data_IF_517466962365
#
_entry.id   IF_517466962365
#
_cell.length_a   1.000
_cell.length_b   1.000
_cell.length_c   1.000
_cell.angle_alpha   90.00
_cell.angle_beta   90.00
_cell.angle_gamma   90.00
#
_symmetry.space_group_name_H-M   'P 1'
#
loop_
_entity.id
_entity.type
_entity.pdbx_description
1 polymer ?
#
# COMPACT_ATOMS: atom_id res chain seq x y z
N UNK A 1 1.17 -48.20 -25.91
CA UNK A 1 0.07 -47.10 -24.97
C UNK A 1 0.93 -45.79 -24.31
N UNK A 2 1.28 -44.80 -25.27
CA UNK A 2 2.36 -44.09 -24.83
C UNK A 2 2.08 -43.15 -23.42
N UNK A 3 2.47 -42.88 -22.76
CA UNK A 3 2.04 -41.72 -21.85
C UNK A 3 2.14 -40.29 -22.69
N UNK A 4 1.40 -38.99 -22.44
CA UNK A 4 1.94 -37.38 -22.71
C UNK A 4 2.78 -36.97 -21.96
N UNK A 5 3.98 -36.72 -22.91
CA UNK A 5 5.09 -35.94 -22.73
C UNK A 5 4.92 -34.90 -21.95
N UNK A 6 4.47 -34.36 -20.82
CA UNK A 6 4.70 -32.91 -20.54
C UNK A 6 5.73 -32.35 -20.76
N UNK A 7 4.75 -31.35 -21.51
CA UNK A 7 5.51 -30.20 -22.44
C UNK A 7 6.22 -29.55 -20.98
N UNK A 8 7.49 -29.44 -20.82
CA UNK A 8 8.03 -28.25 -19.89
C UNK A 8 7.26 -26.73 -20.48
N UNK A 9 7.17 -26.38 -19.72
CA UNK A 9 6.19 -24.97 -19.29
C UNK A 9 7.66 -24.18 -20.51
N UNK A 10 7.34 -23.69 -21.42
CA UNK A 10 8.13 -22.66 -22.14
C UNK A 10 7.77 -21.48 -21.80
N UNK A 11 8.59 -20.95 -20.83
CA UNK A 11 8.97 -19.50 -20.63
C UNK A 11 9.66 -18.92 -21.02
N UNK A 12 9.73 -17.84 -22.02
CA UNK A 12 10.03 -16.97 -22.82
C UNK A 12 11.49 -16.27 -21.84
N UNK A 13 12.76 -16.38 -22.15
CA UNK A 13 14.25 -16.31 -21.07
C UNK A 13 13.98 -14.19 -20.67
N UNK A 14 12.95 -13.82 -21.57
CA UNK A 14 12.96 -12.38 -20.89
C UNK A 14 12.00 -12.48 -19.26
N UNK A 15 11.11 -13.11 -19.82
CA UNK A 15 10.19 -13.04 -17.83
C UNK A 15 10.97 -13.82 -16.96
N UNK A 16 12.23 -14.31 -16.95
CA UNK A 16 13.38 -14.83 -16.04
C UNK A 16 14.10 -13.98 -15.99
N UNK A 17 14.19 -12.66 -16.31
CA UNK A 17 15.02 -11.26 -15.71
C UNK A 17 14.09 -10.31 -14.55
N UNK A 18 14.36 -10.56 -13.92
CA UNK A 18 14.17 -9.25 -12.54
C UNK A 18 13.72 -8.02 -13.10
N UNK A 19 14.65 -7.10 -13.84
CA UNK A 19 14.99 -6.08 -14.50
C UNK A 19 13.71 -5.85 -15.23
N UNK A 20 13.89 -6.92 -16.26
CA UNK A 20 12.63 -6.73 -17.39
C UNK A 20 10.86 -6.64 -16.92
N UNK A 21 10.74 -7.79 -15.64
CA UNK A 21 9.72 -8.12 -15.35
C UNK A 21 9.23 -6.35 -14.37
N UNK A 22 10.59 -5.68 -13.80
CA UNK A 22 10.45 -4.32 -13.07
C UNK A 22 10.21 -2.85 -13.72
N UNK A 23 10.66 -3.33 -14.91
CA UNK A 23 10.32 -2.58 -15.98
C UNK A 23 9.01 -2.56 -16.27
N UNK A 24 8.59 -3.95 -17.01
CA UNK A 24 7.10 -4.23 -17.42
C UNK A 24 5.96 -3.39 -16.32
N UNK A 25 6.15 -4.07 -15.29
CA UNK A 25 5.24 -3.47 -13.96
C UNK A 25 5.63 -2.35 -13.75
N UNK A 26 6.65 -1.67 -14.20
CA UNK A 26 6.34 0.07 -13.84
C UNK A 26 5.79 0.69 -14.65
N UNK A 27 5.36 0.52 -16.48
CA UNK A 27 4.63 1.00 -16.81
C UNK A 27 2.94 0.34 -16.60
N UNK A 28 2.92 -0.11 -15.45
CA UNK A 28 1.32 -0.54 -14.88
C UNK A 28 0.99 0.46 -13.88
N UNK A 29 0.49 1.71 -14.11
CA UNK A 29 -0.59 2.29 -13.28
C UNK A 29 -1.95 1.61 -12.75
N UNK A 30 -2.42 0.62 -13.54
CA UNK A 30 -3.67 -0.21 -13.12
C UNK A 30 -3.10 -1.00 -11.76
N UNK A 31 -3.77 -0.87 -10.29
CA UNK A 31 -3.54 -1.88 -9.23
C UNK A 31 -4.62 -2.58 -9.18
N UNK A 32 -4.95 -2.70 -10.38
CA UNK A 32 -5.93 -4.32 -10.42
C UNK A 32 -4.90 -5.38 -10.96
N UNK A 33 -4.07 -4.72 -12.52
CA UNK A 33 -3.27 -5.32 -13.37
C UNK A 33 -2.60 -6.07 -12.15
N UNK A 34 -1.50 -5.18 -11.28
CA UNK A 34 -0.27 -5.29 -10.84
C UNK A 34 -0.94 -6.21 -9.74
N UNK A 35 -2.07 -6.09 -9.07
CA UNK A 35 -2.63 -7.40 -8.27
C UNK A 35 -3.08 -8.48 -8.72
N UNK A 36 -3.34 -8.68 -9.91
CA UNK A 36 -3.56 -9.90 -10.64
C UNK A 36 -2.59 -10.48 -10.94
N UNK A 37 -1.38 -9.49 -11.38
CA UNK A 37 -0.13 -10.12 -11.57
C UNK A 37 1.08 -10.75 -10.11
N UNK A 38 0.92 -10.14 -9.08
CA UNK A 38 1.09 -10.60 -7.96
C UNK A 38 0.99 -12.39 -7.29
N UNK A 39 -0.17 -12.67 -8.07
CA UNK A 39 -1.34 -13.43 -7.84
C UNK A 39 -0.82 -14.78 -9.18
N UNK A 40 -0.49 -14.25 -9.93
CA UNK A 40 -0.20 -15.13 -11.55
C UNK A 40 1.06 -16.62 -11.07
N UNK A 41 2.55 -15.96 -10.45
CA UNK A 41 3.64 -16.89 -10.24
C UNK A 41 4.36 -15.98 -9.11
N UNK A 42 5.02 -17.21 -8.77
CA UNK A 42 6.20 -16.98 -7.37
C UNK A 42 6.85 -15.51 -7.96
N UNK A 43 7.74 -15.66 -9.39
CA UNK A 43 8.68 -15.00 -9.93
C UNK A 43 7.91 -13.32 -10.12
N UNK A 44 6.31 -13.41 -10.23
CA UNK A 44 6.32 -12.21 -10.42
C UNK A 44 5.24 -10.87 -9.13
N UNK A 45 4.83 -12.73 -8.18
CA UNK A 45 4.53 -12.34 -6.40
C UNK A 45 5.73 -10.30 -5.88
N UNK A 46 6.70 -10.73 -6.14
CA UNK A 46 7.41 -10.04 -5.21
C UNK A 46 7.41 -8.44 -5.80
N UNK A 47 7.74 -8.53 -7.21
CA UNK A 47 7.84 -6.88 -8.08
C UNK A 47 6.58 -6.68 -8.51
N UNK A 48 5.58 -7.28 -8.51
CA UNK A 48 3.99 -7.14 -8.44
C UNK A 48 3.48 -6.27 -7.34
N UNK A 49 4.37 -6.82 -6.06
CA UNK A 49 3.61 -6.38 -4.95
C UNK A 49 4.60 -4.89 -4.68
N UNK A 50 6.04 -5.01 -5.01
CA UNK A 50 6.64 -3.74 -4.68
C UNK A 50 6.23 -2.71 -5.95
N UNK A 51 5.38 -2.67 -7.12
CA UNK A 51 5.23 -1.67 -7.52
C UNK A 51 3.94 -1.67 -7.30
N UNK A 52 2.59 -2.00 -6.62
CA UNK A 52 1.56 -2.08 -6.15
C UNK A 52 1.43 -1.21 -4.66
N UNK A 53 2.84 -1.60 -4.15
CA UNK A 53 2.63 -0.86 -2.55
C UNK A 53 3.52 0.30 -2.91
N UNK A 54 4.14 0.68 -3.72
CA UNK A 54 5.26 2.01 -4.25
C UNK A 54 4.39 3.26 -3.91
N UNK A 55 3.75 3.38 -4.36
CA UNK A 55 3.31 4.61 -4.38
C UNK A 55 1.41 4.65 -3.52
N UNK A 56 1.08 4.63 -2.20
CA UNK A 56 -0.27 4.74 -1.72
C UNK A 56 -0.72 6.63 -1.60
N UNK A 57 -1.74 6.68 -2.56
CA UNK A 57 -2.60 7.72 -2.08
C UNK A 57 -3.24 8.39 -0.99
N UNK A 58 -3.10 7.22 0.29
CA UNK A 58 -3.14 7.37 1.57
C UNK A 58 -3.00 6.23 2.30
N UNK A 59 -2.57 6.39 3.28
CA UNK A 59 -1.91 5.31 4.18
C UNK A 59 -3.33 4.17 4.88
N UNK A 60 -4.66 4.68 4.97
CA UNK A 60 -5.89 4.15 5.19
C UNK A 60 -5.84 2.90 4.31
N UNK A 61 -5.24 2.82 3.06
CA UNK A 61 -5.37 1.75 1.82
C UNK A 61 -4.89 0.94 2.57
N UNK A 62 -3.87 0.79 2.87
CA UNK A 62 -2.86 -0.15 3.92
C UNK A 62 -3.67 -0.87 5.07
N UNK A 63 -4.16 0.00 5.94
CA UNK A 63 -4.70 -0.28 7.30
C UNK A 63 -5.93 -1.17 6.32
N UNK A 64 -6.62 -1.10 5.85
CA UNK A 64 -8.19 -1.84 5.41
C UNK A 64 -7.44 -2.89 4.52
N UNK A 65 -6.70 -2.92 3.86
CA UNK A 65 -6.00 -4.18 3.19
C UNK A 65 -5.67 -5.11 4.18
N UNK A 66 -5.35 -5.14 5.08
CA UNK A 66 -4.67 -5.50 6.22
C UNK A 66 -5.63 -6.06 7.52
N UNK A 67 -5.91 -5.15 7.79
CA UNK A 67 -7.30 -5.76 8.85
C UNK A 67 -8.35 -6.03 7.94
N UNK A 68 -9.25 -6.62 9.28
CA UNK A 68 -10.80 -7.25 8.29
C UNK A 68 -11.57 -5.61 8.60
N UNK A 69 -12.24 -5.51 7.98
CA UNK A 69 -13.38 -4.65 8.36
C UNK A 69 -14.12 -4.38 9.67
N UNK A 70 -14.05 -5.49 10.24
CA UNK A 70 -14.71 -5.17 12.15
C UNK A 70 -13.59 -4.74 12.70
N UNK A 71 -12.22 -4.11 12.02
CA UNK A 71 -11.26 -3.76 13.03
C UNK A 71 -10.96 -2.34 12.83
N UNK A 72 -12.19 -1.64 11.52
CA UNK A 72 -12.04 -0.36 11.54
C UNK A 72 -12.80 -0.15 11.45
N UNK A 73 -13.62 1.71 11.52
CA UNK A 73 -14.62 2.08 10.77
C UNK A 73 -14.14 3.69 10.30
N UNK A 74 -14.78 4.33 9.24
CA UNK A 74 -14.89 5.21 9.10
C UNK A 74 -15.85 6.12 9.72
N UNK A 75 -15.22 6.86 10.66
CA UNK A 75 -16.25 8.16 11.29
C UNK A 75 -16.35 9.25 10.25
N UNK A 76 -17.59 9.62 10.34
CA UNK A 76 -18.02 10.80 9.44
C UNK A 76 -17.22 12.16 10.14
N UNK A 77 -17.32 13.26 9.30
CA UNK A 77 -17.22 14.24 9.92
C UNK A 77 -17.85 14.80 11.37
N UNK A 78 -17.05 15.70 11.80
CA UNK A 78 -17.79 16.15 13.03
C UNK A 78 -16.93 17.79 12.79
N UNK A 79 -18.28 19.02 13.38
CA UNK A 79 -18.14 20.05 13.48
C UNK A 79 -16.56 20.53 14.01
N UNK A 80 -16.00 19.54 15.25
CA UNK A 80 -14.84 20.19 15.53
C UNK A 80 -13.35 19.38 14.34
N UNK A 81 -13.87 18.11 13.74
CA UNK A 81 -12.67 17.44 12.33
C UNK A 81 -13.69 17.61 11.28
N UNK A 82 -13.90 18.28 10.10
CA UNK A 82 -14.36 18.27 8.78
C UNK A 82 -13.45 17.11 7.90
N UNK A 83 -12.97 15.90 8.10
CA UNK A 83 -12.43 15.19 7.87
C UNK A 83 -13.29 13.72 8.14
N UNK A 84 -13.47 12.44 7.45
CA UNK A 84 -13.62 11.69 7.63
C UNK A 84 -12.21 10.35 8.42
N UNK A 85 -12.47 9.65 9.58
CA UNK A 85 -11.24 9.21 10.23
C UNK A 85 -11.17 7.82 10.22
N UNK A 86 -10.01 7.36 9.82
CA UNK A 86 -10.20 5.85 10.08
C UNK A 86 -10.15 5.50 11.73
N UNK A 87 -11.08 5.06 11.95
CA UNK A 87 -10.73 4.94 13.56
C UNK A 87 -10.52 3.23 13.62
N UNK A 88 -9.71 3.10 13.80
CA UNK A 88 -9.36 1.44 14.29
C UNK A 88 -10.08 1.09 15.76
N UNK A 89 -10.83 0.43 15.96
CA UNK A 89 -12.06 0.10 16.81
C UNK A 89 -11.49 -1.11 17.60
N UNK A 90 -10.73 -1.66 17.31
CA UNK A 90 -9.94 -2.85 18.01
C UNK A 90 -8.69 -2.99 17.57
N UNK A 91 -8.07 -3.58 18.55
CA UNK A 91 -6.12 -3.50 18.58
C UNK A 91 -6.07 -4.36 17.75
N UNK A 92 -5.16 -4.27 16.56
CA UNK A 92 -5.10 -5.47 15.51
C UNK A 92 -4.04 -6.33 16.48
N UNK A 93 -3.89 -7.84 16.17
CA UNK A 93 -3.16 -8.91 16.56
C UNK A 93 -1.85 -8.96 16.05
N UNK A 94 -0.76 -9.45 16.41
CA UNK A 94 0.63 -9.53 16.31
C UNK A 94 1.31 -10.16 14.69
N UNK A 95 -0.19 -10.79 14.15
CA UNK A 95 -0.08 -10.98 12.65
C UNK A 95 -0.63 -10.57 11.70
N UNK A 96 -1.65 -9.44 12.14
CA UNK A 96 -1.66 -8.64 11.51
C UNK A 96 -0.88 -7.27 11.30
N UNK A 97 -0.38 -7.24 12.35
CA UNK A 97 0.78 -6.14 12.73
C UNK A 97 2.03 -6.80 11.72
N UNK A 98 2.35 -8.32 11.60
CA UNK A 98 3.56 -8.62 11.07
C UNK A 98 2.72 -8.33 9.44
N UNK A 99 1.79 -8.71 8.73
CA UNK A 99 0.99 -8.61 7.72
C UNK A 99 0.76 -7.47 7.36
N UNK A 100 1.30 -5.74 7.88
CA UNK A 100 0.72 -4.92 7.88
C UNK A 100 2.78 -4.27 7.42
N UNK A 101 3.18 -5.10 8.11
CA UNK A 101 4.59 -4.56 8.48
C UNK A 101 5.46 -4.91 7.04
N UNK A 102 4.99 -6.22 6.72
CA UNK A 102 5.53 -7.00 5.53
C UNK A 102 5.37 -5.83 4.09
N UNK A 103 4.06 -5.68 3.82
CA UNK A 103 3.49 -4.08 3.00
C UNK A 103 3.87 -3.42 3.18
N UNK A 104 4.52 -2.34 4.28
CA UNK A 104 4.50 -1.47 4.57
C UNK A 104 6.39 -0.94 3.94
N UNK A 105 7.00 -1.77 4.22
CA UNK A 105 8.40 -2.30 3.69
C UNK A 105 8.19 -1.45 2.56
N UNK A 106 7.15 -1.98 1.33
CA UNK A 106 7.50 -2.02 0.10
C UNK A 106 6.70 -0.24 -0.33
N UNK A 107 6.21 0.41 0.34
CA UNK A 107 6.30 1.65 0.57
C UNK A 107 6.97 2.45 0.08
N UNK A 108 7.35 3.57 -1.13
CA UNK A 108 8.35 3.98 -1.43
C UNK A 108 8.33 5.57 -1.37
N UNK A 109 6.94 6.07 -2.00
CA UNK A 109 5.80 7.17 -1.60
C UNK A 109 4.58 7.11 -1.61
N UNK A 110 4.30 7.94 -0.19
CA UNK A 110 3.07 8.33 0.18
C UNK A 110 2.41 9.77 0.09
N UNK A 111 1.59 9.87 -0.86
CA UNK A 111 0.91 11.12 -1.22
C UNK A 111 -0.27 11.47 -0.36
N UNK A 112 0.10 12.48 -0.35
CA UNK A 112 -0.65 13.54 0.54
C UNK A 112 -2.13 13.89 -0.19
N UNK A 113 -3.19 13.28 -0.71
CA UNK A 113 -4.04 13.95 -1.64
C UNK A 113 -4.74 15.34 -1.17
N UNK A 114 -4.14 16.37 -2.22
CA UNK A 114 -5.03 17.72 -2.03
C UNK A 114 -6.05 18.03 -2.99
N UNK A 115 -6.35 17.06 -3.40
CA UNK A 115 -7.73 17.32 -4.50
C UNK A 115 -9.24 16.47 -4.70
N UNK A 116 -9.76 16.90 -3.41
CA UNK A 116 -11.22 17.34 -3.82
C UNK A 116 -11.59 18.70 -3.04
N UNK A 117 -11.85 19.63 -3.52
CA UNK A 117 -12.45 20.64 -4.33
C UNK A 117 -13.52 20.66 -5.49
N UNK A 118 -14.64 20.88 -5.64
CA UNK A 118 -15.04 22.04 -4.52
C UNK A 118 -17.09 21.64 -4.81
N UNK A 119 -17.34 21.49 -3.34
CA UNK A 119 -19.16 22.49 -3.57
C UNK A 119 -18.45 23.73 -1.80
N UNK A 120 -18.05 24.12 -2.20
CA UNK A 120 -17.24 25.34 -0.93
C UNK A 120 -16.98 24.59 -0.16
N UNK A 121 -15.46 23.40 0.24
CA UNK A 121 -14.61 24.41 0.27
C UNK A 121 -13.50 23.22 0.04
N UNK A 122 -12.39 23.64 -0.58
CA UNK A 122 -11.42 23.45 -1.83
C UNK A 122 -10.36 22.85 -0.66
N UNK A 123 -10.11 22.38 -0.07
CA UNK A 123 -8.92 21.96 0.32
C UNK A 123 -8.86 20.43 1.77
N UNK A 124 -7.77 19.68 0.72
CA UNK A 124 -7.54 17.99 0.71
C UNK A 124 -6.75 17.86 1.31
N UNK A 125 -6.46 17.22 2.92
CA UNK A 125 -5.26 17.61 3.74
C UNK A 125 -5.64 16.21 4.85
N UNK A 126 -4.30 16.15 5.40
CA UNK A 126 -3.94 14.62 5.71
C UNK A 126 -4.82 14.21 6.72
N UNK A 127 -5.20 12.44 5.93
CA UNK A 127 -6.01 11.88 7.72
C UNK A 127 -4.92 11.59 8.70
N UNK A 128 -5.51 11.81 9.61
CA UNK A 128 -4.64 11.79 10.57
C UNK A 128 -4.88 10.23 11.05
N UNK A 129 -2.84 9.50 10.81
CA UNK A 129 -3.26 8.24 11.48
C UNK A 129 -2.87 8.13 13.04
N UNK A 130 -3.41 7.52 13.63
CA UNK A 130 -3.16 7.64 15.23
C UNK A 130 -1.86 7.51 15.42
N UNK A 131 -1.41 7.93 16.64
CA UNK A 131 -0.26 7.77 17.04
C UNK A 131 0.32 6.98 17.03
N UNK A 132 -0.13 5.43 17.23
CA UNK A 132 0.28 4.80 17.33
C UNK A 132 0.77 3.73 16.19
N UNK A 133 -0.03 4.75 15.12
CA UNK A 133 0.28 3.83 13.39
C UNK A 133 1.25 4.73 13.09
N UNK A 134 1.76 5.98 13.41
CA UNK A 134 2.80 6.87 13.07
C UNK A 134 4.26 6.15 13.27
N UNK A 135 3.76 5.51 14.91
CA UNK A 135 5.43 5.14 15.77
C UNK A 135 5.61 4.07 14.66
N UNK A 136 4.35 3.06 15.08
CA UNK A 136 4.72 1.73 13.96
C UNK A 136 5.61 1.97 12.71
N UNK A 137 5.09 3.13 12.06
CA UNK A 137 5.90 3.26 10.15
C UNK A 137 7.25 3.93 10.37
N UNK A 138 7.38 4.37 11.51
CA UNK A 138 8.46 5.45 12.44
C UNK A 138 9.88 4.12 12.53
N UNK A 139 9.06 2.73 13.70
CA UNK A 139 9.89 1.17 13.33
C UNK A 139 10.20 0.48 12.29
N UNK A 140 9.43 0.56 11.40
CA UNK A 140 9.42 -0.35 10.23
C UNK A 140 10.53 0.03 9.20
N UNK A 141 11.41 1.64 9.14
CA UNK A 141 11.69 2.26 8.30
C UNK A 141 12.71 3.11 9.14
N UNK A 142 14.45 2.02 9.67
CA UNK A 142 15.02 2.83 10.02
C UNK A 142 16.18 4.01 9.20
N UNK A 143 15.46 3.68 8.25
CA UNK A 143 17.10 4.31 7.17
C UNK A 143 16.54 5.89 6.77
N UNK A 144 16.93 7.16 6.98
CA UNK A 144 17.12 8.30 6.73
C UNK A 144 16.29 9.55 6.07
N UNK A 145 15.67 10.36 6.33
CA UNK A 145 15.44 11.83 6.00
C UNK A 145 13.37 11.82 5.86
N UNK A 146 12.92 11.19 7.21
CA UNK A 146 11.89 12.61 7.25
C UNK A 146 12.43 13.59 7.96
N UNK A 147 12.33 14.76 7.03
CA UNK A 147 12.77 16.08 7.51
C UNK A 147 11.37 16.48 8.25
N UNK A 148 11.61 16.67 9.90
CA UNK A 148 11.02 17.92 10.19
C UNK A 148 10.73 19.28 9.91
N UNK A 149 9.93 19.37 8.68
CA UNK A 149 9.14 21.05 8.26
C UNK A 149 8.82 21.24 9.13
N UNK A 150 9.72 22.56 10.07
CA UNK A 150 9.30 23.32 11.79
C UNK A 150 8.02 23.69 11.36
N UNK A 151 7.35 23.21 12.76
CA UNK A 151 6.27 24.55 13.62
C UNK A 151 6.90 25.88 13.44
N UNK A 152 5.77 26.77 12.86
CA UNK A 152 5.63 27.80 13.25
C UNK A 152 6.13 29.04 12.72
N UNK A 153 6.05 30.29 12.27
CA UNK A 153 5.73 30.98 13.68
C UNK A 153 4.20 31.07 14.35
#
# INVERSE_FOLDING_TARGET
>A
MGAPSCHEPVVHPCLAISEILREIFYFLDDRHDLAALARTCRAFMDLALDRLWHELPDFTILICFVLPESRWQIVPPKEINPRPILNIVASPSVNEWKRFAYYATRVKKLFYNTRFSVKKYAVTRPLIIAREALELILEANPCESIHPTRILP
#
